data_IF_841698497936
#
_entry.id   IF_841698497936
#
_cell.length_a   1.000
_cell.length_b   1.000
_cell.length_c   1.000
_cell.angle_alpha   90.00
_cell.angle_beta   90.00
_cell.angle_gamma   90.00
#
_symmetry.space_group_name_H-M   'P 1'
#
loop_
_entity.id
_entity.type
_entity.pdbx_description
1 polymer ?
#
# COMPACT_ATOMS: atom_id res chain seq x y z
N UNK A 1 -12.17 10.92 16.51
CA UNK A 1 -12.26 9.24 16.59
C UNK A 1 -11.66 8.64 17.14
N UNK A 2 -11.67 7.47 17.31
CA UNK A 2 -10.70 6.43 18.22
C UNK A 2 -9.37 6.76 17.95
N UNK A 3 -8.54 6.94 18.96
CA UNK A 3 -7.18 7.26 18.82
C UNK A 3 -6.65 5.21 19.48
N UNK A 4 -5.61 4.53 18.47
CA UNK A 4 -5.09 4.03 18.67
C UNK A 4 -3.58 4.39 18.72
N UNK A 5 -2.77 3.60 20.14
CA UNK A 5 -1.69 3.68 20.18
C UNK A 5 -1.15 2.34 20.47
N UNK A 6 -0.19 2.07 19.38
CA UNK A 6 0.36 0.97 19.77
C UNK A 6 1.63 1.44 20.85
N UNK A 7 1.73 0.03 22.13
CA UNK A 7 2.77 0.78 23.38
C UNK A 7 3.93 -0.13 22.45
N UNK A 8 5.46 0.00 22.67
CA UNK A 8 6.81 -0.62 22.67
C UNK A 8 6.33 -0.82 20.93
N UNK A 9 6.36 -0.28 20.53
CA UNK A 9 6.15 -0.70 18.70
C UNK A 9 7.72 -0.57 18.31
N UNK A 10 7.92 -1.94 17.88
CA UNK A 10 9.59 -2.64 17.52
C UNK A 10 9.55 -1.52 15.96
N UNK A 11 11.21 -1.10 16.86
CA UNK A 11 11.77 0.03 15.14
C UNK A 11 11.78 -0.82 14.17
N UNK A 12 11.62 -1.92 13.42
CA UNK A 12 11.73 -2.53 12.42
C UNK A 12 10.16 -2.05 11.87
N UNK A 13 9.32 -2.42 12.04
CA UNK A 13 7.55 -2.15 11.99
C UNK A 13 8.01 -0.24 11.49
N UNK A 14 7.75 0.04 12.86
CA UNK A 14 7.70 2.01 12.07
C UNK A 14 8.49 1.98 11.08
N UNK A 15 9.86 1.72 10.98
CA UNK A 15 10.69 2.24 9.92
C UNK A 15 10.11 1.66 8.64
N UNK A 16 9.64 0.91 7.87
CA UNK A 16 8.69 0.11 7.65
C UNK A 16 8.04 0.37 6.81
N UNK A 17 6.77 0.74 8.24
CA UNK A 17 5.74 1.46 8.06
C UNK A 17 6.39 3.28 7.25
N UNK A 18 7.22 4.30 7.78
CA UNK A 18 7.49 5.41 7.04
C UNK A 18 8.12 5.24 6.13
N UNK A 19 8.56 4.31 5.39
CA UNK A 19 9.48 3.83 3.73
C UNK A 19 8.22 3.86 3.10
N UNK A 20 7.21 2.87 3.37
CA UNK A 20 6.02 2.58 2.95
C UNK A 20 5.41 3.82 3.01
N UNK A 21 4.85 4.96 3.81
CA UNK A 21 4.32 5.80 3.89
C UNK A 21 5.29 6.60 2.54
N UNK A 22 6.45 6.94 2.57
CA UNK A 22 7.07 7.96 1.97
C UNK A 22 6.96 7.72 0.40
N UNK A 23 6.79 6.62 0.02
CA UNK A 23 7.03 5.81 -1.20
C UNK A 23 5.21 6.11 -1.88
N UNK A 24 4.42 5.84 -1.09
CA UNK A 24 2.88 6.07 -1.46
C UNK A 24 2.58 7.85 -1.03
N UNK A 25 3.55 8.14 -0.64
CA UNK A 25 3.03 10.09 -0.44
C UNK A 25 2.10 10.18 0.49
N UNK A 26 1.94 9.82 1.62
CA UNK A 26 0.99 8.81 2.64
C UNK A 26 1.56 9.53 3.60
N UNK A 27 0.86 9.93 5.10
CA UNK A 27 1.16 10.08 6.33
C UNK A 27 1.58 8.62 6.47
N UNK A 28 2.28 8.46 8.16
CA UNK A 28 2.82 7.13 8.93
C UNK A 28 1.17 7.22 9.29
N UNK A 29 0.07 7.52 9.86
CA UNK A 29 -1.24 7.34 9.96
C UNK A 29 -2.03 6.47 8.89
N UNK A 30 -2.30 7.63 7.87
CA UNK A 30 -2.68 6.91 6.96
C UNK A 30 -2.70 5.73 5.99
N UNK A 31 -0.77 5.19 6.00
CA UNK A 31 -0.06 4.41 5.26
C UNK A 31 -0.48 2.78 6.86
N UNK A 32 -0.37 3.07 7.94
CA UNK A 32 -0.96 1.95 8.77
C UNK A 32 -2.47 1.69 8.52
N UNK A 33 -3.34 2.65 8.30
CA UNK A 33 -4.88 2.49 8.76
C UNK A 33 -4.68 1.32 7.30
N UNK A 34 -4.24 2.16 5.92
CA UNK A 34 -4.40 1.17 4.79
C UNK A 34 -3.72 -0.43 5.08
N UNK A 35 -2.51 -0.03 5.70
CA UNK A 35 -2.25 -1.61 5.47
C UNK A 35 -2.89 -2.52 6.85
N UNK A 36 -3.28 -1.83 7.57
CA UNK A 36 -4.09 -2.41 8.90
C UNK A 36 -5.74 -2.98 8.17
N UNK A 37 -6.26 -2.67 7.46
CA UNK A 37 -7.53 -2.63 6.37
C UNK A 37 -6.90 -3.89 5.63
N UNK A 38 -6.05 -3.82 4.90
CA UNK A 38 -5.80 -4.50 3.61
C UNK A 38 -5.24 -6.31 4.39
N UNK A 39 -4.30 -6.15 5.84
CA UNK A 39 -4.38 -7.71 6.85
C UNK A 39 -5.36 -8.10 7.35
N UNK A 40 -5.84 -7.20 7.43
CA UNK A 40 -7.51 -7.59 8.77
C UNK A 40 -8.49 -7.90 7.58
N UNK A 41 -8.26 -8.01 6.06
CA UNK A 41 -9.16 -7.93 4.88
C UNK A 41 -10.64 -7.22 5.57
N UNK A 42 -10.16 -6.29 5.66
CA UNK A 42 -11.79 -5.20 6.19
C UNK A 42 -12.13 -4.53 4.49
N UNK A 43 -11.19 -4.27 3.58
CA UNK A 43 -11.72 -3.86 2.34
C UNK A 43 -11.17 -4.87 1.20
N UNK A 44 -12.35 -5.73 1.25
CA UNK A 44 -12.52 -6.81 0.02
C UNK A 44 -12.36 -5.96 -1.41
N UNK A 45 -13.05 -4.82 -1.07
CA UNK A 45 -13.32 -3.73 -2.85
C UNK A 45 -12.17 -3.18 -3.12
N UNK A 46 -11.43 -2.59 -2.12
CA UNK A 46 -9.82 -2.10 -2.27
C UNK A 46 -9.34 -2.90 -2.88
N UNK A 47 -8.56 -3.94 -2.24
CA UNK A 47 -8.29 -4.90 -2.97
C UNK A 47 -8.07 -5.69 -3.73
N UNK A 48 -9.74 -6.10 -4.25
CA UNK A 48 -9.91 -6.15 -5.99
C UNK A 48 -9.63 -5.30 -6.86
N UNK A 49 -9.98 -3.45 -6.36
CA UNK A 49 -9.76 -2.27 -7.21
C UNK A 49 -8.31 -2.37 -7.44
N UNK A 50 -6.92 -2.73 -6.48
CA UNK A 50 -5.81 -2.46 -6.69
C UNK A 50 -5.36 -3.45 -7.36
N UNK A 51 -5.62 -4.70 -7.55
CA UNK A 51 -5.41 -5.92 -8.38
C UNK A 51 -6.22 -5.77 -9.39
N UNK A 52 -6.82 -5.24 -9.74
CA UNK A 52 -7.63 -4.66 -11.49
C UNK A 52 -6.85 -3.91 -11.98
N UNK A 53 -6.24 -2.33 -11.23
CA UNK A 53 -5.71 -1.69 -11.21
C UNK A 53 -4.06 -1.93 -11.95
N UNK A 54 -3.60 -2.95 -10.98
CA UNK A 54 -2.28 -3.61 -11.31
C UNK A 54 -2.36 -4.61 -12.77
N UNK A 55 -3.36 -4.67 -12.77
CA UNK A 55 -3.76 -6.13 -14.07
C UNK A 55 -3.46 -5.02 -15.27
N UNK A 56 -4.58 -4.01 -15.12
CA UNK A 56 -4.81 -3.33 -16.44
C UNK A 56 -3.35 -2.24 -16.91
N UNK A 57 -2.24 -2.05 -15.75
CA UNK A 57 -1.43 -1.63 -15.93
C UNK A 57 -0.28 -2.20 -16.23
N UNK A 58 -0.61 -3.27 -15.89
CA UNK A 58 0.88 -4.82 -16.78
C UNK A 58 0.39 -4.78 -18.11
N UNK A 59 -0.93 -4.66 -18.62
CA UNK A 59 -1.17 -5.17 -20.13
C UNK A 59 -0.92 -3.48 -20.71
N UNK A 60 -1.17 -2.75 -20.01
CA UNK A 60 -0.58 -1.30 -21.01
C UNK A 60 0.84 -1.03 -21.24
N UNK A 61 1.78 -1.92 -20.07
CA UNK A 61 2.98 -2.04 -20.01
C UNK A 61 3.44 -3.08 -21.09
N UNK A 62 2.59 -4.16 -21.41
CA UNK A 62 3.03 -5.14 -22.31
C UNK A 62 2.65 -4.75 -23.97
N UNK A 63 1.67 -3.83 -23.87
CA UNK A 63 1.27 -3.14 -25.18
C UNK A 63 2.30 -2.33 -25.57
N UNK A 64 2.78 -1.68 -24.79
CA UNK A 64 3.76 -0.68 -25.11
C UNK A 64 5.26 -1.66 -25.75
N UNK A 65 5.45 -2.20 -26.83
CA UNK A 65 6.37 -2.64 -27.44
C UNK A 65 7.56 -1.65 -27.34
N UNK A 66 8.45 -1.62 -25.80
CA UNK A 66 9.55 -1.10 -25.49
C UNK A 66 10.34 -0.91 -26.56
N UNK A 67 10.84 -0.44 -27.31
CA UNK A 67 12.22 -0.45 -27.98
C UNK A 67 13.13 -1.09 -27.38
N UNK A 68 13.71 -1.90 -27.73
CA UNK A 68 15.48 -2.37 -27.36
C UNK A 68 16.29 -1.25 -27.51
N UNK A 69 16.74 -0.49 -26.78
CA UNK A 69 18.05 0.54 -27.09
C UNK A 69 19.30 -0.89 -27.39
#
# INVERSE_FOLDING_TARGET
MPLLQVRNCPEKIYKKLAEEAKREHRTIAQQTIATLETILNLNEAIIAANKARRKLLSERVRAMEIPKA
#
